data_IF_115949801758
#
_entry.id   IF_115949801758
#
_cell.length_a   1.000
_cell.length_b   1.000
_cell.length_c   1.000
_cell.angle_alpha   90.00
_cell.angle_beta   90.00
_cell.angle_gamma   90.00
#
_symmetry.space_group_name_H-M   'P 1'
#
loop_
_entity.id
_entity.type
_entity.pdbx_description
1 polymer ?
#
# COMPACT_ATOMS: atom_id res chain seq x y z
N UNK A 1 -17.78 -22.82 -10.70
CA UNK A 1 -17.72 -21.58 -11.70
C UNK A 1 -16.27 -21.13 -10.67
N UNK A 2 -15.44 -21.07 -11.68
CA UNK A 2 -14.36 -19.78 -10.75
C UNK A 2 -14.87 -18.38 -10.57
N UNK A 3 -14.37 -17.81 -9.41
CA UNK A 3 -15.07 -16.45 -9.39
C UNK A 3 -14.26 -15.83 -9.96
N UNK A 4 -14.84 -14.61 -10.53
CA UNK A 4 -14.52 -13.61 -11.65
C UNK A 4 -14.17 -11.95 -10.41
N UNK A 5 -13.39 -12.26 -10.62
CA UNK A 5 -12.25 -10.66 -10.27
C UNK A 5 -11.87 -10.08 -10.99
N UNK A 6 -12.11 -8.76 -10.57
CA UNK A 6 -11.71 -7.46 -10.91
C UNK A 6 -9.89 -7.20 -9.94
N UNK A 7 -9.36 -6.79 -10.12
CA UNK A 7 -8.22 -6.00 -9.67
C UNK A 7 -7.52 -4.85 -10.03
N UNK A 8 -7.99 -3.75 -9.68
CA UNK A 8 -7.86 -2.44 -9.93
C UNK A 8 -6.65 -1.86 -9.27
N UNK A 9 -5.74 -0.94 -10.42
CA UNK A 9 -4.57 -0.89 -10.04
C UNK A 9 -3.21 -1.83 -9.79
N UNK A 10 -3.74 -2.86 -10.95
CA UNK A 10 -3.05 -3.87 -11.61
C UNK A 10 -1.91 -4.58 -12.29
N UNK A 11 -1.34 -3.20 -12.66
CA UNK A 11 -0.02 -2.42 -12.51
C UNK A 11 0.84 -1.85 -11.86
N UNK A 12 0.13 -1.59 -10.70
CA UNK A 12 0.95 -0.82 -9.19
C UNK A 12 1.88 -2.69 -8.19
N UNK A 13 2.43 -1.95 -7.60
CA UNK A 13 2.83 -2.57 -6.64
C UNK A 13 2.05 -3.72 -5.77
N UNK A 14 0.91 -3.57 -5.02
CA UNK A 14 0.38 -4.33 -4.48
C UNK A 14 -0.51 -5.17 -5.95
N UNK A 15 -0.95 -4.71 -6.28
CA UNK A 15 -2.25 -5.00 -7.61
C UNK A 15 -1.28 -6.50 -8.01
N UNK A 16 -0.23 -6.49 -8.99
CA UNK A 16 0.09 -6.96 -9.12
C UNK A 16 0.96 -8.43 -8.83
N UNK A 17 1.10 -8.06 -7.55
CA UNK A 17 1.31 -9.44 -6.27
C UNK A 17 -0.28 -9.90 -5.95
N UNK A 18 -1.25 -9.01 -6.16
CA UNK A 18 -2.63 -9.73 -5.86
C UNK A 18 -3.60 -10.43 -6.69
N UNK A 19 -2.96 -10.05 -8.06
CA UNK A 19 -3.17 -10.64 -9.27
C UNK A 19 -2.67 -12.11 -9.17
N UNK A 20 -1.56 -12.01 -9.08
CA UNK A 20 -0.57 -13.07 -8.90
C UNK A 20 -0.90 -14.34 -7.43
N UNK A 21 -1.53 -13.71 -6.86
CA UNK A 21 -2.16 -14.47 -5.32
C UNK A 21 -3.34 -14.73 -5.54
N UNK A 22 -4.54 -13.93 -6.04
CA UNK A 22 -5.67 -14.69 -6.78
C UNK A 22 -5.84 -15.80 -7.69
N UNK A 23 -4.84 -15.64 -8.49
CA UNK A 23 -4.75 -17.00 -9.45
C UNK A 23 -4.34 -18.16 -9.06
N UNK A 24 -3.00 -18.13 -8.19
CA UNK A 24 -3.05 -19.69 -7.44
C UNK A 24 -3.91 -20.01 -6.24
N UNK A 25 -5.14 -18.62 -6.10
CA UNK A 25 -6.21 -18.85 -5.15
C UNK A 25 -7.02 -20.17 -6.35
N UNK A 26 -6.86 -19.65 -7.62
CA UNK A 26 -8.27 -20.38 -8.51
C UNK A 26 -9.28 -19.57 -8.97
N UNK A 27 -8.56 -17.89 -8.38
CA UNK A 27 -9.81 -17.08 -9.49
C UNK A 27 -9.50 -16.94 -10.00
N UNK A 28 -10.47 -16.48 -11.56
CA UNK A 28 -10.40 -16.03 -12.91
C UNK A 28 -10.49 -14.43 -12.68
N UNK A 29 -9.22 -13.84 -13.36
CA UNK A 29 -8.91 -12.02 -12.58
C UNK A 29 -8.33 -11.60 -13.60
N UNK A 30 -9.07 -10.59 -13.97
CA UNK A 30 -9.36 -9.33 -13.97
C UNK A 30 -8.07 -8.48 -14.06
N UNK A 31 -7.26 -7.91 -14.40
CA UNK A 31 -6.29 -6.64 -14.09
C UNK A 31 -6.83 -5.66 -14.81
N UNK A 32 -6.87 -4.38 -14.05
CA UNK A 32 -7.36 -3.04 -14.98
C UNK A 32 -6.07 -1.95 -14.27
N UNK A 33 -5.59 -1.31 -15.16
CA UNK A 33 -4.96 -0.30 -15.20
C UNK A 33 -4.68 0.98 -15.90
N UNK A 34 -3.44 1.59 -15.84
CA UNK A 34 -3.18 2.61 -16.44
C UNK A 34 -2.22 2.74 -17.49
N UNK A 35 -1.29 1.54 -17.20
CA UNK A 35 -0.06 0.57 -17.22
C UNK A 35 0.20 -0.34 -16.92
N UNK A 36 0.99 -1.15 -17.68
CA UNK A 36 1.39 -2.76 -17.39
C UNK A 36 1.88 -2.87 -15.86
N UNK A 37 2.35 -3.97 -14.91
CA UNK A 37 3.36 -4.10 -14.06
C UNK A 37 5.02 -3.79 -15.15
N UNK A 38 5.67 -3.29 -13.97
CA UNK A 38 6.82 -2.54 -14.89
C UNK A 38 7.82 -3.72 -14.59
N UNK A 39 7.91 -4.10 -13.30
CA UNK A 39 9.02 -5.29 -13.11
C UNK A 39 8.58 -7.42 -13.40
N UNK A 40 7.29 -7.24 -13.78
CA UNK A 40 6.96 -8.60 -13.51
C UNK A 40 6.07 -8.51 -14.87
N UNK A 41 5.92 -9.70 -15.41
CA UNK A 41 4.65 -10.28 -16.24
C UNK A 41 3.25 -10.50 -15.75
N UNK A 42 1.94 -9.88 -15.99
CA UNK A 42 1.17 -9.78 -15.27
C UNK A 42 0.19 -10.82 -15.60
N UNK A 43 -0.11 -12.17 -14.97
CA UNK A 43 -0.79 -13.52 -14.58
C UNK A 43 -2.17 -13.39 -14.72
N UNK A 44 -2.33 -12.12 -14.81
CA UNK A 44 -4.23 -12.05 -15.34
C UNK A 44 -4.91 -12.81 -16.14
N UNK A 45 -5.94 -13.31 -16.41
CA UNK A 45 -6.61 -13.81 -17.48
C UNK A 45 -6.73 -13.02 -18.45
N UNK A 46 -7.66 -11.41 -17.89
CA UNK A 46 -7.10 -10.45 -19.09
C UNK A 46 -6.99 -9.32 -18.12
N UNK A 47 -5.90 -8.23 -19.24
CA UNK A 47 -5.40 -6.92 -18.45
C UNK A 47 -5.68 -6.09 -19.76
N UNK A 48 -6.26 -5.01 -18.77
CA UNK A 48 -6.81 -3.90 -19.91
C UNK A 48 -6.20 -2.73 -19.44
N UNK A 49 -5.83 -1.54 -20.37
CA UNK A 49 -5.13 -0.66 -19.90
C UNK A 49 -6.53 0.29 -20.43
N UNK A 50 -7.19 1.15 -18.86
CA UNK A 50 -8.63 1.46 -19.03
C UNK A 50 -8.17 2.92 -17.87
N UNK A 51 -8.03 4.53 -18.07
CA UNK A 51 -8.53 5.18 -16.84
C UNK A 51 -9.68 5.12 -16.47
N UNK A 52 -9.71 4.44 -15.35
CA UNK A 52 -10.85 4.20 -14.32
C UNK A 52 -11.60 5.87 -13.61
N UNK A 53 -11.13 7.26 -14.28
CA UNK A 53 -11.59 7.93 -13.95
C UNK A 53 -12.59 8.48 -15.21
N UNK A 54 -12.59 7.72 -16.03
CA UNK A 54 -13.60 7.68 -16.67
C UNK A 54 -14.63 7.16 -16.68
N UNK A 55 -16.24 7.11 -16.73
CA UNK A 55 -17.59 6.61 -16.13
C UNK A 55 -17.40 4.85 -17.22
N UNK A 56 -16.95 5.01 -18.31
CA UNK A 56 -17.16 4.30 -19.07
C UNK A 56 -16.12 3.22 -19.63
N UNK A 57 -14.76 3.53 -18.64
CA UNK A 57 -13.82 2.33 -18.30
C UNK A 57 -14.31 1.86 -17.13
N UNK A 58 -14.49 2.76 -16.22
CA UNK A 58 -15.63 1.88 -14.92
C UNK A 58 -16.20 0.67 -15.26
N UNK A 59 -17.29 1.32 -16.04
CA UNK A 59 -18.38 0.14 -16.44
C UNK A 59 -18.02 -1.13 -17.09
N UNK A 60 -17.25 -0.68 -18.45
CA UNK A 60 -15.89 -1.61 -18.70
C UNK A 60 -16.05 -2.93 -17.72
N UNK A 61 -14.99 -2.61 -17.37
CA UNK A 61 -13.84 -2.79 -16.43
C UNK A 61 -14.68 -3.83 -14.98
N UNK A 62 -15.80 -3.44 -14.83
CA UNK A 62 -16.60 -4.24 -13.58
C UNK A 62 -17.61 -4.82 -14.25
N UNK A 63 -18.03 -4.78 -15.94
CA UNK A 63 -18.89 -5.99 -16.24
C UNK A 63 -18.30 -7.81 -16.23
N UNK A 64 -19.13 -8.07 -15.91
CA UNK A 64 -19.11 -9.63 -15.31
C UNK A 64 -18.50 -10.09 -14.47
N UNK A 65 -18.56 -9.01 -13.48
CA UNK A 65 -17.14 -9.30 -12.01
C UNK A 65 -18.14 -9.65 -11.36
N UNK A 66 -17.71 -10.58 -10.52
CA UNK A 66 -18.21 -11.17 -8.81
C UNK A 66 -17.83 -10.06 -7.89
N UNK A 67 -16.66 -9.88 -8.11
CA UNK A 67 -15.59 -9.39 -6.62
C UNK A 67 -14.98 -8.39 -6.99
N UNK A 68 -14.57 -6.75 -6.35
CA UNK A 68 -13.75 -5.98 -6.79
C UNK A 68 -12.70 -5.93 -5.75
N UNK A 69 -11.59 -5.96 -6.33
CA UNK A 69 -10.11 -5.46 -5.22
C UNK A 69 -9.72 -4.40 -5.98
N UNK A 70 -10.58 -2.88 -5.29
CA UNK A 70 -9.72 -1.69 -5.62
C UNK A 70 -8.71 -0.90 -5.25
N UNK A 71 -7.62 -1.21 -5.78
CA UNK A 71 -6.39 -1.14 -5.59
C UNK A 71 -5.93 0.36 -5.97
N UNK A 72 -6.45 0.96 -7.01
CA UNK A 72 -6.21 2.26 -8.02
C UNK A 72 -5.99 3.04 -7.20
N UNK A 73 -4.79 3.82 -7.36
CA UNK A 73 -4.87 5.07 -6.52
C UNK A 73 -3.32 5.92 -7.66
N UNK A 74 -3.37 7.10 -7.79
CA UNK A 74 -1.95 7.68 -7.99
C UNK A 74 -1.49 8.56 -6.15
N UNK A 75 -0.40 7.76 -6.21
CA UNK A 75 0.10 7.68 -4.37
C UNK A 75 1.86 7.45 -5.01
N UNK A 76 2.54 7.97 -4.14
CA UNK A 76 3.38 7.68 -3.78
C UNK A 76 4.41 7.70 -2.55
N UNK A 77 5.87 8.36 -2.10
CA UNK A 77 6.66 8.33 -0.94
C UNK A 77 6.01 10.01 -0.40
N UNK A 78 6.59 10.46 0.56
CA UNK A 78 6.02 11.34 1.21
C UNK A 78 6.36 12.90 0.52
N UNK A 79 7.53 12.27 -0.20
CA UNK A 79 7.66 13.66 -1.00
C UNK A 79 6.94 13.78 -2.45
N UNK A 80 6.22 12.64 -2.97
CA UNK A 80 5.13 12.87 -4.20
C UNK A 80 3.90 13.35 -3.34
N UNK A 81 3.63 13.06 -2.26
CA UNK A 81 1.83 13.41 -1.20
C UNK A 81 2.03 14.68 -1.25
N UNK A 82 3.28 15.73 -0.51
CA UNK A 82 3.03 16.79 -0.06
C UNK A 82 3.41 17.50 -1.25
N UNK A 83 3.72 17.20 -2.34
CA UNK A 83 3.76 18.40 -3.85
C UNK A 83 2.65 18.41 -4.69
N UNK A 84 1.47 17.37 -4.49
CA UNK A 84 0.70 17.05 -5.52
C UNK A 84 -0.97 16.90 -5.07
N UNK A 85 -1.43 17.93 -4.27
CA UNK A 85 -3.06 17.83 -3.10
C UNK A 85 -3.40 17.81 -3.79
N UNK A 86 -4.09 18.57 -5.05
CA UNK A 86 -5.00 18.75 -5.93
C UNK A 86 -5.06 17.61 -6.73
N UNK A 87 -4.29 17.04 -7.38
CA UNK A 87 -4.22 16.02 -8.23
C UNK A 87 -4.18 14.60 -7.78
N UNK A 88 -3.95 14.82 -6.86
CA UNK A 88 -4.68 12.99 -5.56
C UNK A 88 -5.59 13.64 -5.49
N UNK A 89 -6.13 14.46 -4.71
CA UNK A 89 -7.54 14.21 -4.70
C UNK A 89 -8.50 14.52 -5.26
N UNK A 90 -8.24 14.97 -6.70
CA UNK A 90 -9.51 15.17 -7.47
C UNK A 90 -9.45 13.74 -8.32
N UNK A 91 -8.31 13.03 -8.94
CA UNK A 91 -7.98 12.20 -9.60
C UNK A 91 -8.49 10.60 -8.45
N UNK A 92 -8.12 10.31 -7.62
CA UNK A 92 -7.99 9.31 -6.65
C UNK A 92 -9.71 9.33 -6.50
N UNK A 93 -10.21 10.82 -6.28
CA UNK A 93 -11.68 10.68 -5.50
C UNK A 93 -12.60 9.92 -6.53
N UNK A 94 -12.28 10.75 -8.63
CA UNK A 94 -12.72 10.04 -9.22
C UNK A 94 -13.02 8.83 -9.94
N UNK A 95 -11.66 7.97 -9.28
CA UNK A 95 -11.32 6.54 -9.47
C UNK A 95 -12.37 5.93 -8.32
N UNK A 96 -11.85 6.10 -7.10
CA UNK A 96 -12.79 5.71 -6.11
C UNK A 96 -14.58 5.53 -6.47
N UNK A 97 -15.02 6.64 -7.01
CA UNK A 97 -16.67 7.20 -7.18
C UNK A 97 -17.17 6.14 -8.71
N UNK A 98 -16.21 6.11 -9.60
CA UNK A 98 -16.29 5.65 -10.30
C UNK A 98 -16.70 4.32 -10.49
N UNK A 99 -15.46 4.05 -10.03
CA UNK A 99 -15.20 2.29 -9.51
C UNK A 99 -16.46 1.50 -8.92
N UNK A 100 -16.51 2.60 -7.75
CA UNK A 100 -17.84 1.56 -7.01
C UNK A 100 -19.34 2.05 -7.42
N UNK A 101 -19.24 2.37 -8.02
CA UNK A 101 -20.63 3.32 -8.63
C UNK A 101 -20.67 2.12 -9.74
N UNK A 102 -19.76 2.17 -10.41
CA UNK A 102 -20.34 0.86 -11.48
C UNK A 102 -20.09 0.03 -11.49
N UNK A 103 -18.97 -0.87 -10.12
CA UNK A 103 -19.50 -2.04 -9.70
C UNK A 103 -21.25 -2.26 -8.80
N UNK A 104 -21.73 -1.35 -8.26
CA UNK A 104 -22.98 -1.59 -8.42
C UNK A 104 -23.63 -1.94 -9.02
N UNK A 105 -23.97 -0.51 -10.11
CA UNK A 105 -24.90 -1.23 -11.39
C UNK A 105 -24.79 -2.02 -12.51
N UNK A 106 -23.05 -2.65 -12.04
CA UNK A 106 -23.04 -4.13 -12.99
C UNK A 106 -23.00 -5.40 -11.63
N UNK A 107 -23.88 -5.23 -10.67
CA UNK A 107 -23.93 -5.94 -9.88
C UNK A 107 -22.66 -6.94 -9.23
N UNK A 108 -22.26 -6.41 -9.13
CA UNK A 108 -20.81 -6.59 -8.15
C UNK A 108 -21.35 -7.10 -6.91
N UNK A 109 -21.36 -8.19 -6.53
CA UNK A 109 -21.94 -8.79 -4.94
C UNK A 109 -20.46 -8.15 -3.67
N UNK A 110 -19.41 -8.51 -4.05
CA UNK A 110 -18.07 -7.39 -2.96
C UNK A 110 -17.77 -6.52 -3.52
N UNK A 111 -17.01 -5.73 -2.66
CA UNK A 111 -16.26 -4.54 -3.03
C UNK A 111 -15.12 -4.66 -1.78
N UNK A 112 -13.54 -4.73 -2.12
CA UNK A 112 -12.69 -4.39 -1.40
C UNK A 112 -12.17 -2.91 -1.95
N UNK A 113 -11.94 -2.63 -0.72
CA UNK A 113 -11.50 -0.84 -0.60
C UNK A 113 -9.83 -0.69 0.32
N UNK A 114 -9.12 -0.35 -0.38
CA UNK A 114 -7.81 0.22 0.51
C UNK A 114 -7.33 1.80 0.44
N UNK A 115 -7.71 1.38 1.83
CA UNK A 115 -8.07 2.94 2.25
C UNK A 115 -6.22 2.65 3.06
N UNK A 116 -5.60 3.53 4.03
CA UNK A 116 -4.80 3.66 4.26
C UNK A 116 -4.82 4.64 6.35
N UNK A 117 -3.22 4.04 7.00
CA UNK A 117 -3.37 4.80 7.58
C UNK A 117 -2.98 6.64 7.98
N UNK A 118 -3.09 7.22 6.33
CA UNK A 118 -2.90 8.13 6.14
C UNK A 118 -4.58 8.75 6.42
N UNK A 119 -5.35 8.48 7.13
CA UNK A 119 -6.43 8.65 7.40
C UNK A 119 -6.15 9.04 8.75
N UNK A 120 -5.81 8.80 9.50
CA UNK A 120 -5.71 8.88 11.53
C UNK A 120 -5.40 10.34 11.11
N UNK A 121 -5.54 11.11 12.33
CA UNK A 121 -5.76 12.66 12.76
C UNK A 121 -3.91 12.80 12.75
N UNK A 122 -3.39 14.18 12.74
CA UNK A 122 -2.27 13.97 12.61
C UNK A 122 -1.68 14.16 13.93
N UNK A 123 -2.71 14.95 15.03
CA UNK A 123 -1.93 15.77 16.50
C UNK A 123 -2.07 13.77 17.10
N UNK A 124 -2.41 12.80 17.39
CA UNK A 124 -2.63 11.46 17.32
C UNK A 124 -0.81 10.99 16.74
N UNK A 125 0.29 11.52 16.22
CA UNK A 125 1.00 11.23 15.09
C UNK A 125 2.08 11.89 15.67
N UNK A 126 2.07 13.07 16.82
CA UNK A 126 3.43 13.99 16.78
C UNK A 126 4.57 13.52 17.47
N UNK A 127 4.64 12.12 18.11
CA UNK A 127 5.91 11.61 19.20
C UNK A 127 6.06 10.49 18.23
N UNK A 128 7.59 9.75 18.49
CA UNK A 128 8.21 8.87 18.05
C UNK A 128 7.47 7.67 18.47
N UNK A 129 7.62 7.63 19.65
CA UNK A 129 6.81 6.60 20.40
C UNK A 129 5.44 6.84 20.66
N UNK A 130 4.69 6.58 19.51
CA UNK A 130 3.41 6.47 19.11
C UNK A 130 2.35 5.71 19.73
N UNK A 131 1.60 5.51 20.77
CA UNK A 131 0.58 4.77 20.69
C UNK A 131 -0.17 4.16 19.65
N UNK A 132 0.10 3.12 19.67
CA UNK A 132 -0.90 2.24 18.09
C UNK A 132 -2.17 2.88 18.40
N UNK A 133 -2.22 3.01 16.64
CA UNK A 133 -3.63 3.85 15.93
C UNK A 133 -4.45 2.34 16.29
N UNK A 134 -5.70 2.86 16.63
CA UNK A 134 -6.85 1.87 16.69
C UNK A 134 -8.03 2.46 15.57
N UNK A 135 -8.82 1.43 14.51
CA UNK A 135 -9.89 1.79 14.41
C UNK A 135 -10.59 3.20 14.56
N UNK A 136 -10.99 3.15 16.03
CA UNK A 136 -11.69 4.37 16.43
C UNK A 136 -11.18 5.23 16.59
N UNK A 137 -9.78 5.35 16.45
CA UNK A 137 -9.13 6.66 16.42
C UNK A 137 -8.68 7.75 14.93
N UNK A 138 -9.78 7.43 14.19
CA UNK A 138 -9.77 8.02 12.66
C UNK A 138 -10.66 9.00 13.03
N UNK A 139 -11.70 9.18 14.21
CA UNK A 139 -12.32 10.63 14.90
C UNK A 139 -12.22 10.87 16.15
N UNK A 140 -12.38 11.77 16.05
CA UNK A 140 -12.43 12.97 15.05
C UNK A 140 -11.62 13.02 13.54
N UNK A 141 -11.95 13.34 12.71
CA UNK A 141 -11.59 13.39 11.76
C UNK A 141 -10.31 14.48 11.25
N UNK A 142 -9.14 14.39 11.01
CA UNK A 142 -8.17 15.51 11.32
C UNK A 142 -6.93 15.00 10.16
N UNK A 143 -7.01 14.35 8.50
CA UNK A 143 -5.76 13.68 8.50
C UNK A 143 -4.86 14.48 7.42
N UNK A 144 -3.50 14.17 7.68
CA UNK A 144 -2.83 15.88 7.56
C UNK A 144 -2.33 15.95 6.16
N UNK A 145 -3.11 15.27 5.13
CA UNK A 145 -2.88 15.82 3.96
C UNK A 145 -3.83 14.99 2.99
N UNK A 146 -3.74 15.33 1.72
CA UNK A 146 -5.21 15.74 0.65
C UNK A 146 -5.53 14.10 0.59
N UNK A 147 -3.97 12.97 0.23
CA UNK A 147 -4.43 11.53 0.29
C UNK A 147 -5.27 11.13 1.54
N UNK A 148 -4.61 11.37 2.92
CA UNK A 148 -5.66 11.02 3.93
C UNK A 148 -7.52 11.37 3.63
N UNK A 149 -7.09 12.53 3.24
CA UNK A 149 -8.60 12.83 3.49
C UNK A 149 -9.65 12.16 2.16
N UNK A 150 -9.24 12.21 0.98
CA UNK A 150 -9.82 11.08 -0.27
C UNK A 150 -9.92 9.41 0.31
N UNK A 151 -9.06 8.89 1.18
CA UNK A 151 -9.20 7.40 1.84
C UNK A 151 -10.04 7.88 2.56
N UNK A 152 -10.18 8.32 3.75
CA UNK A 152 -11.36 8.81 4.35
C UNK A 152 -12.69 9.00 3.87
N UNK A 153 -12.77 10.00 3.39
CA UNK A 153 -14.30 10.11 2.14
C UNK A 153 -14.55 8.75 1.33
N UNK A 154 -13.85 8.21 0.78
CA UNK A 154 -14.09 6.94 0.29
C UNK A 154 -14.69 5.98 1.10
N UNK A 155 -14.15 5.42 2.27
CA UNK A 155 -14.18 4.57 3.50
C UNK A 155 -15.48 5.09 3.77
N UNK A 156 -16.34 6.12 3.85
CA UNK A 156 -17.72 6.80 4.11
C UNK A 156 -18.53 6.51 3.18
N UNK A 157 -18.04 6.38 2.03
CA UNK A 157 -18.42 6.02 0.93
C UNK A 157 -19.00 4.97 0.90
N UNK A 158 -18.11 4.14 0.87
CA UNK A 158 -18.47 2.45 0.85
C UNK A 158 -19.25 1.91 2.33
N UNK A 159 -19.39 2.78 3.15
CA UNK A 159 -20.67 2.68 4.12
C UNK A 159 -22.06 2.43 3.65
N UNK A 160 -22.02 3.98 2.85
CA UNK A 160 -23.27 4.29 2.54
C UNK A 160 -24.20 3.23 1.70
N UNK A 161 -23.11 3.11 0.94
CA UNK A 161 -23.48 1.96 -0.52
C UNK A 161 -23.56 0.69 -0.03
N UNK A 162 -23.11 0.39 1.30
CA UNK A 162 -23.72 -0.81 1.96
C UNK A 162 -24.73 -0.49 2.47
N UNK A 163 -25.11 0.54 2.87
CA UNK A 163 -26.67 0.90 3.89
C UNK A 163 -27.95 1.13 2.81
N UNK A 164 -27.03 1.32 1.47
CA UNK A 164 -28.06 2.25 0.66
C UNK A 164 -28.71 0.79 -0.50
N UNK A 165 -27.25 0.10 -0.84
CA UNK A 165 -27.79 -0.66 -2.15
C UNK A 165 -27.16 -1.92 -1.39
N UNK A 166 -27.00 -2.17 -0.70
CA UNK A 166 -26.79 -3.72 -0.02
C UNK A 166 -25.35 -4.11 -0.65
N UNK A 167 -24.65 -3.71 -1.02
CA UNK A 167 -23.24 -3.81 -1.66
C UNK A 167 -22.26 -4.05 -0.82
N UNK A 168 -21.91 -5.67 -0.84
CA UNK A 168 -21.01 -5.90 0.95
C UNK A 168 -19.70 -5.08 0.53
N UNK A 169 -19.45 -4.19 1.51
CA UNK A 169 -17.91 -3.57 1.49
C UNK A 169 -16.88 -4.24 2.19
N UNK A 170 -15.88 -4.40 1.76
CA UNK A 170 -14.66 -4.32 2.91
C UNK A 170 -13.43 -3.27 2.55
N UNK A 171 -13.05 -3.10 3.72
CA UNK A 171 -12.36 -1.47 3.62
C UNK A 171 -10.91 -2.21 4.74
N UNK A 172 -9.77 -1.98 4.41
CA UNK A 172 -8.79 -2.17 4.77
C UNK A 172 -8.02 -1.10 4.80
N UNK A 173 -7.08 -0.30 6.08
CA UNK A 173 -6.44 0.75 6.35
C UNK A 173 -4.73 -0.18 6.31
N UNK A 174 -3.97 -0.08 5.04
CA UNK A 174 -2.83 -0.51 5.06
C UNK A 174 -1.79 0.91 5.55
N UNK A 175 -0.76 -0.15 7.02
CA UNK A 175 -0.12 0.56 7.18
C UNK A 175 1.48 -0.26 6.55
N UNK A 176 2.01 0.76 5.86
CA UNK A 176 3.41 0.85 5.36
C UNK A 176 3.47 -0.79 4.73
N UNK A 177 2.64 -0.83 3.46
CA UNK A 177 2.90 -2.01 3.09
C UNK A 177 4.55 -2.06 2.07
N UNK A 178 5.47 -2.79 2.31
CA UNK A 178 6.65 -3.30 1.27
C UNK A 178 6.63 -4.57 1.01
N UNK A 179 7.91 -4.68 -0.28
CA UNK A 179 8.24 -5.88 -0.22
C UNK A 179 9.04 -5.42 -1.95
N UNK A 180 9.80 -6.36 -2.65
CA UNK A 180 10.16 -6.45 -4.28
C UNK A 180 9.45 -5.95 -5.10
N UNK A 181 9.81 -5.95 -6.41
CA UNK A 181 8.66 -5.29 -7.56
C UNK A 181 7.54 -4.37 -7.53
N UNK A 182 8.39 -3.35 -6.28
CA UNK A 182 7.70 -2.23 -6.40
C UNK A 182 8.94 -1.27 -6.62
N UNK A 183 8.12 0.18 -6.77
CA UNK A 183 8.74 1.31 -7.03
C UNK A 183 10.21 1.46 -6.08
N UNK A 184 11.41 1.53 -6.80
CA UNK A 184 12.43 1.40 -5.78
C UNK A 184 13.76 3.14 -6.08
N UNK A 185 12.83 3.90 -7.17
CA UNK A 185 14.00 5.01 -7.20
C UNK A 185 12.67 5.45 -7.71
N UNK A 186 13.13 6.88 -8.55
CA UNK A 186 12.86 8.18 -9.41
C UNK A 186 11.61 9.01 -8.05
N UNK A 187 11.72 9.17 -6.90
CA UNK A 187 10.90 9.85 -5.89
C UNK A 187 9.76 9.46 -5.62
N UNK A 188 8.90 8.31 -6.22
CA UNK A 188 7.76 7.78 -5.38
C UNK A 188 8.10 6.53 -4.67
N UNK A 189 8.84 6.18 -4.16
CA UNK A 189 9.61 5.14 -3.51
C UNK A 189 9.43 5.78 -1.91
N UNK A 190 9.07 4.74 -1.01
CA UNK A 190 9.19 4.64 -0.29
C UNK A 190 10.04 3.80 0.80
N UNK A 191 9.92 4.20 2.11
CA UNK A 191 11.13 4.17 2.85
C UNK A 191 11.98 2.50 2.89
N UNK A 192 11.45 1.89 3.00
CA UNK A 192 12.53 0.61 2.79
C UNK A 192 12.61 0.32 1.53
N UNK A 193 12.29 0.86 0.51
CA UNK A 193 12.46 0.50 -1.10
C UNK A 193 14.05 1.43 -0.86
N UNK A 194 13.69 2.72 -0.54
CA UNK A 194 14.52 3.62 -0.84
C UNK A 194 16.17 3.64 0.01
N UNK A 195 16.00 3.11 1.25
CA UNK A 195 17.13 2.55 2.28
C UNK A 195 17.72 1.44 1.74
N UNK A 196 17.12 0.17 0.69
CA UNK A 196 17.33 -0.67 -0.31
C UNK A 196 18.33 -0.41 -0.79
N UNK A 197 17.88 0.37 -2.16
CA UNK A 197 18.38 1.39 -2.46
C UNK A 197 19.53 2.23 -2.57
N UNK A 198 19.39 2.77 -1.39
CA UNK A 198 20.73 4.03 -0.47
C UNK A 198 21.91 2.82 -0.19
N UNK A 199 21.70 1.74 0.35
CA UNK A 199 22.77 0.60 0.87
C UNK A 199 23.00 0.20 -0.09
N UNK A 200 22.58 -0.57 -1.37
CA UNK A 200 22.79 -1.29 -2.39
C UNK A 200 24.24 -0.13 -3.26
N UNK A 201 23.46 0.94 -3.64
CA UNK A 201 24.48 1.93 -3.96
C UNK A 201 25.67 2.29 -3.20
N UNK A 202 25.65 2.71 -1.78
CA UNK A 202 26.77 3.17 -1.19
C UNK A 202 27.77 1.81 -0.84
N UNK A 203 27.05 0.60 -0.97
CA UNK A 203 27.90 -1.05 -0.97
C UNK A 203 29.09 -1.12 -2.38
N UNK A 204 27.69 -0.56 -3.42
CA UNK A 204 28.65 -1.16 -4.69
C UNK A 204 29.68 0.55 -5.31
N UNK A 205 29.45 1.53 -4.48
CA UNK A 205 30.48 2.62 -4.91
C UNK A 205 31.31 2.62 -4.54
N UNK A 206 31.57 1.56 -2.77
CA UNK A 206 32.43 2.33 -1.61
C UNK A 206 32.01 3.27 -1.44
N UNK A 207 31.13 4.16 -1.37
CA UNK A 207 31.04 5.15 -0.55
C UNK A 207 30.77 5.20 0.89
N UNK A 208 30.26 3.84 1.44
CA UNK A 208 29.39 3.63 2.66
C UNK A 208 28.64 4.95 3.30
N UNK A 209 28.31 5.69 2.95
CA UNK A 209 27.29 6.84 3.05
C UNK A 209 25.76 6.96 2.58
N UNK A 210 25.07 7.17 3.86
CA UNK A 210 23.19 6.70 3.25
C UNK A 210 22.73 8.45 3.92
N UNK A 211 21.98 8.67 2.81
CA UNK A 211 21.70 10.13 3.35
C UNK A 211 19.93 9.71 3.70
N UNK A 212 19.83 10.54 4.77
CA UNK A 212 18.32 10.17 5.32
C UNK A 212 17.86 11.35 6.08
N UNK A 213 16.34 11.48 5.50
CA UNK A 213 15.46 12.48 5.62
C UNK A 213 15.31 13.14 6.99
N UNK A 214 15.53 14.19 7.49
CA UNK A 214 15.41 14.54 8.96
C UNK A 214 16.53 14.05 9.82
N UNK A 215 16.17 13.46 10.74
CA UNK A 215 17.08 13.47 12.00
C UNK A 215 16.76 11.36 12.16
N UNK A 216 16.42 11.32 11.54
CA UNK A 216 16.13 10.01 11.34
C UNK A 216 15.80 8.73 12.60
N UNK A 217 14.95 9.63 13.72
CA UNK A 217 13.97 9.08 14.42
C UNK A 217 12.64 9.42 14.57
N UNK A 218 12.03 9.47 13.41
CA UNK A 218 10.33 9.13 12.98
C UNK A 218 10.44 7.18 12.74
N UNK A 219 9.19 7.21 13.77
CA UNK A 219 9.71 6.11 13.80
C UNK A 219 7.97 5.19 12.58
N UNK A 220 8.07 4.25 12.32
CA UNK A 220 7.17 3.31 11.41
C UNK A 220 6.81 1.97 12.06
N UNK A 221 6.17 1.30 11.57
CA UNK A 221 5.92 -0.07 11.86
C UNK A 221 5.70 -0.20 9.78
N UNK A 222 6.16 -1.87 9.82
CA UNK A 222 5.79 -2.07 8.07
C UNK A 222 5.93 -3.39 8.23
N UNK A 223 4.49 -3.62 7.24
CA UNK A 223 4.32 -5.40 6.79
C UNK A 223 4.96 -5.50 5.39
N UNK A 224 5.21 -6.54 4.95
CA UNK A 224 5.50 -7.26 4.20
C UNK A 224 4.32 -8.03 3.12
N UNK A 225 4.76 -7.30 2.01
CA UNK A 225 3.57 -8.23 0.52
C UNK A 225 3.19 -9.07 0.89
N UNK A 226 3.46 -10.17 1.50
CA UNK A 226 3.28 -11.32 1.26
C UNK A 226 2.01 -11.75 2.72
N UNK A 227 2.33 -11.31 3.35
CA UNK A 227 1.21 -10.90 4.89
C UNK A 227 -0.06 -9.83 4.57
N UNK A 228 0.69 -9.00 3.67
CA UNK A 228 -0.85 -8.08 2.82
C UNK A 228 -1.72 -8.82 2.12
N UNK A 229 -0.90 -9.79 1.14
CA UNK A 229 -2.20 -10.25 0.43
C UNK A 229 -2.28 -11.59 1.15
N UNK A 230 -2.17 -12.01 2.17
CA UNK A 230 -2.81 -13.35 3.43
C UNK A 230 -4.25 -12.05 4.01
N UNK A 231 -3.77 -11.13 4.19
CA UNK A 231 -4.49 -10.16 5.07
C UNK A 231 -5.68 -10.10 3.79
N UNK A 232 -5.61 -9.29 3.45
CA UNK A 232 -6.64 -8.75 1.72
C UNK A 232 -7.53 -10.21 1.34
N UNK A 233 -7.07 -11.41 1.34
CA UNK A 233 -7.55 -12.35 1.34
C UNK A 233 -8.33 -12.55 2.24
N UNK A 234 -7.87 -13.12 3.43
CA UNK A 234 -9.18 -13.31 4.44
C UNK A 234 -10.06 -11.91 4.79
N UNK A 235 -9.91 -10.91 4.83
CA UNK A 235 -11.04 -10.10 5.23
C UNK A 235 -11.98 -10.15 3.64
N UNK A 236 -11.83 -9.91 2.62
CA UNK A 236 -12.39 -10.21 1.64
C UNK A 236 -13.49 -11.63 1.79
N UNK A 237 -13.01 -12.95 2.28
CA UNK A 237 -13.50 -13.88 2.60
C UNK A 237 -14.36 -13.73 3.68
N UNK A 238 -14.48 -12.29 4.94
CA UNK A 238 -14.53 -12.67 6.32
C UNK A 238 -16.61 -12.26 5.89
N UNK A 239 -16.93 -12.20 6.75
CA UNK A 239 -18.22 -11.19 6.81
C UNK A 239 -18.01 -10.05 7.79
N UNK A 240 -17.03 -9.35 8.14
CA UNK A 240 -16.96 -7.84 8.72
C UNK A 240 -16.67 -7.39 7.57
N UNK A 241 -17.75 -5.96 8.33
CA UNK A 241 -17.63 -4.83 7.23
C UNK A 241 -17.25 -3.14 7.59
N UNK A 242 -16.62 -3.23 8.79
CA UNK A 242 -16.00 -2.12 9.28
C UNK A 242 -14.92 -1.80 8.68
N UNK A 243 -13.99 -0.95 8.36
CA UNK A 243 -12.57 -0.61 8.40
C UNK A 243 -12.12 -1.46 9.50
N UNK A 244 -10.62 -2.19 8.64
CA UNK A 244 -9.90 -2.85 9.60
C UNK A 244 -8.50 -2.53 9.26
N UNK A 245 -7.51 -2.36 10.18
CA UNK A 245 -6.20 -2.22 10.23
C UNK A 245 -5.37 -2.86 9.44
N UNK A 246 -4.37 -2.99 8.69
CA UNK A 246 -3.50 -4.20 8.50
C UNK A 246 -2.41 -3.74 8.34
N UNK A 247 -1.09 -4.22 9.47
CA UNK A 247 -0.10 -3.90 9.51
C UNK A 247 0.92 -4.29 10.33
N UNK A 248 1.79 -4.36 10.56
CA UNK A 248 2.45 -4.93 11.93
C UNK A 248 2.92 -4.06 13.35
N UNK A 249 3.16 -4.89 15.01
CA UNK A 249 3.30 -3.65 15.35
C UNK A 249 4.19 -3.29 16.33
N UNK A 250 5.41 -4.00 15.51
CA UNK A 250 7.11 -3.41 15.28
C UNK A 250 7.13 -2.07 14.82
N UNK A 251 7.61 -1.13 15.87
CA UNK A 251 8.41 -0.16 14.96
C UNK A 251 9.02 -0.35 15.29
N UNK A 252 10.08 0.72 13.97
CA UNK A 252 11.78 0.60 13.88
C UNK A 252 11.77 2.36 13.83
N UNK A 253 13.25 3.09 14.10
CA UNK A 253 13.27 4.26 13.39
C UNK A 253 13.56 4.46 11.62
N UNK A 254 13.30 5.31 11.55
CA UNK A 254 14.22 5.07 10.07
C UNK A 254 16.00 5.08 10.03
N UNK A 255 16.87 5.82 11.08
CA UNK A 255 18.16 5.08 11.10
C UNK A 255 18.00 3.89 11.20
N UNK A 256 17.20 2.95 12.44
CA UNK A 256 17.19 1.81 12.40
C UNK A 256 16.56 0.94 10.73
N UNK A 257 16.19 1.25 10.39
CA UNK A 257 15.55 0.84 9.49
C UNK A 257 16.63 0.57 7.94
N UNK A 258 17.83 1.74 8.51
CA UNK A 258 19.13 2.15 7.24
C UNK A 258 19.67 0.89 8.21
N UNK A 259 20.03 0.80 9.59
CA UNK A 259 21.22 -0.01 9.80
C UNK A 259 20.69 -1.93 9.77
N UNK A 260 19.66 -1.85 9.95
CA UNK A 260 18.94 -3.07 9.38
C UNK A 260 19.53 -3.70 8.16
N UNK A 261 19.20 -2.79 6.88
CA UNK A 261 19.16 -2.80 5.65
C UNK A 261 20.72 -3.28 5.38
N UNK A 262 21.91 -2.17 6.15
CA UNK A 262 23.34 -2.28 6.07
C UNK A 262 23.85 -3.80 6.78
N UNK A 263 23.28 -4.25 7.82
CA UNK A 263 23.28 -5.92 7.94
C UNK A 263 22.89 -7.02 7.34
N UNK A 264 21.83 -6.56 6.81
CA UNK A 264 21.40 -7.75 5.59
C UNK A 264 22.20 -7.38 4.25
N UNK A 265 22.88 -6.15 4.05
CA UNK A 265 23.84 -6.23 2.86
C UNK A 265 25.34 -6.54 3.22
N UNK A 266 25.80 -7.07 4.40
CA UNK A 266 26.62 -7.02 5.22
C UNK A 266 28.08 -5.70 4.61
N UNK A 267 27.71 -4.22 4.95
CA UNK A 267 28.52 -3.38 4.49
C UNK A 267 28.17 -2.30 5.96
N UNK A 268 29.37 -1.75 6.61
CA UNK A 268 29.13 -0.48 7.56
C UNK A 268 28.78 0.80 6.57
N UNK A 269 27.69 1.16 7.57
CA UNK A 269 27.44 2.74 6.38
C UNK A 269 27.31 4.20 7.57
N UNK A 270 27.80 4.89 7.15
CA UNK A 270 27.90 6.34 7.73
C UNK A 270 26.55 7.13 7.52
N UNK A 271 25.53 7.22 8.57
CA UNK A 271 24.07 7.91 8.02
C UNK A 271 24.51 9.47 7.85
N UNK A 272 24.37 10.02 7.10
CA UNK A 272 24.37 11.91 7.09
C UNK A 272 22.79 12.40 6.70
N UNK A 273 22.64 12.43 8.03
CA UNK A 273 21.02 13.34 7.98
C UNK A 273 21.27 14.74 7.16
N UNK A 274 20.07 14.43 6.29
CA UNK A 274 20.07 15.93 5.27
C UNK A 274 18.07 16.58 5.69
N UNK A 275 18.01 17.98 5.08
CA UNK A 275 16.67 18.36 5.19
C UNK A 275 16.36 17.37 3.75
N UNK A 276 14.48 17.19 4.20
CA UNK A 276 13.83 16.43 3.79
C UNK A 276 12.46 16.17 4.13
N UNK A 277 11.37 15.89 3.65
CA UNK A 277 9.67 15.85 3.75
C UNK A 277 9.69 14.24 4.27
N UNK A 278 9.88 14.79 5.90
CA UNK A 278 9.65 13.80 7.19
C UNK A 278 7.90 12.88 7.20
N UNK A 279 7.40 13.49 7.25
CA UNK A 279 5.28 13.16 7.29
C UNK A 279 5.59 13.44 9.26
N UNK A 280 4.62 12.23 9.33
CA UNK A 280 3.86 12.36 11.01
C UNK A 280 5.09 11.74 11.28
N UNK A 281 5.33 11.71 12.99
CA UNK A 281 6.69 11.56 13.54
C UNK A 281 6.72 9.74 13.91
N UNK A 282 5.58 9.88 14.23
CA UNK A 282 5.22 8.29 14.72
C UNK A 282 4.07 7.62 14.17
N UNK A 283 4.09 6.57 13.97
CA UNK A 283 2.93 6.17 13.07
C UNK A 283 3.06 4.16 13.03
N UNK A 284 1.89 3.67 14.23
CA UNK A 284 2.04 2.01 14.69
C UNK A 284 0.39 2.02 14.44
N UNK A 285 0.39 0.31 14.27
CA UNK A 285 -0.55 -0.11 13.65
C UNK A 285 -1.02 -0.67 15.13
N UNK A 286 -2.45 -0.82 15.73
CA UNK A 286 -3.02 -1.67 16.79
C UNK A 286 -3.71 -2.64 16.13
N UNK A 287 -3.40 -4.15 16.07
CA UNK A 287 -3.75 -4.79 15.14
C UNK A 287 -4.76 -5.45 16.08
N UNK A 288 -5.23 -5.54 16.98
CA UNK A 288 -5.96 -6.38 18.17
C UNK A 288 -7.43 -6.50 17.37
N UNK A 289 -7.63 -5.62 16.87
CA UNK A 289 -9.37 -6.32 16.12
C UNK A 289 -8.88 -6.91 15.02
N UNK A 290 -7.83 -6.83 14.36
CA UNK A 290 -7.54 -7.72 13.36
C UNK A 290 -7.00 -8.97 13.81
N UNK A 291 -6.67 -9.29 14.85
CA UNK A 291 -6.38 -10.41 15.22
C UNK A 291 -7.64 -11.16 15.61
N UNK A 292 -8.44 -10.56 16.50
CA UNK A 292 -9.84 -10.77 16.73
C UNK A 292 -10.92 -11.26 15.68
N UNK A 293 -10.74 -10.75 14.64
CA UNK A 293 -11.89 -10.97 13.40
C UNK A 293 -11.34 -11.81 12.22
N UNK A 294 -10.26 -12.23 11.95
CA UNK A 294 -9.14 -12.89 10.79
C UNK A 294 -8.68 -13.81 11.48
N UNK A 295 -8.45 -14.04 12.85
CA UNK A 295 -8.29 -15.07 13.45
C UNK A 295 -6.67 -15.12 12.93
N UNK A 296 -6.52 -14.77 12.47
CA UNK A 296 -4.49 -14.38 11.95
C UNK A 296 -4.14 -12.86 12.28
N UNK A 297 -2.83 -12.90 12.24
CA UNK A 297 -1.89 -11.78 11.83
C UNK A 297 -0.78 -11.89 11.33
N UNK A 298 -0.09 -10.78 10.69
CA UNK A 298 1.24 -10.99 9.78
C UNK A 298 2.31 -11.58 10.86
N UNK A 299 2.69 -12.38 10.16
CA UNK A 299 4.11 -13.49 10.40
C UNK A 299 5.42 -13.04 10.34
N UNK A 300 5.63 -12.62 9.19
CA UNK A 300 6.86 -12.24 8.72
C UNK A 300 7.41 -10.82 9.13
N UNK A 301 8.80 -11.02 9.89
CA UNK A 301 9.75 -10.43 10.30
C UNK A 301 10.06 -9.32 9.54
N UNK A 302 10.68 -8.55 10.00
CA UNK A 302 10.58 -7.04 9.08
C UNK A 302 12.13 -7.20 8.50
N UNK A 303 13.05 -7.78 9.31
CA UNK A 303 14.26 -8.21 8.60
C UNK A 303 13.90 -9.07 7.65
N UNK A 304 13.22 -10.54 7.54
CA UNK A 304 13.12 -11.68 6.17
C UNK A 304 12.60 -11.03 5.14
N UNK A 305 11.99 -9.81 5.51
CA UNK A 305 10.99 -9.29 3.83
C UNK A 305 11.82 -8.53 3.49
N UNK A 306 12.94 -7.49 4.81
CA UNK A 306 13.82 -6.69 4.04
C UNK A 306 15.13 -7.06 3.54
N UNK A 307 15.61 -8.20 3.74
CA UNK A 307 16.31 -8.88 2.95
C UNK A 307 15.68 -9.93 1.18
N UNK A 308 14.67 -9.93 1.10
CA UNK A 308 14.01 -10.39 0.02
C UNK A 308 14.20 -9.01 -0.53
N UNK A 309 13.46 -8.18 -0.57
CA UNK A 309 13.59 -6.90 -0.97
C UNK A 309 14.62 -6.28 -1.51
N UNK A 310 15.89 -6.53 -0.39
CA UNK A 310 17.12 -5.69 -0.34
C UNK A 310 17.70 -6.54 -1.75
N UNK A 311 17.57 -7.87 -1.86
CA UNK A 311 18.21 -8.76 -2.70
C UNK A 311 17.43 -8.53 -3.77
N UNK A 312 16.49 -8.10 -4.50
CA UNK A 312 15.94 -7.44 -5.63
C UNK A 312 16.19 -6.59 -6.03
N UNK A 313 16.15 -5.37 -5.28
CA UNK A 313 16.68 -3.92 -5.37
C UNK A 313 18.14 -4.57 -5.67
N UNK A 314 18.97 -4.70 -5.15
CA UNK A 314 20.42 -4.70 -5.35
C UNK A 314 20.19 -5.32 -6.59
N UNK A 315 20.23 -6.28 -7.53
CA UNK A 315 19.87 -6.64 -8.95
C UNK A 315 19.47 -5.42 -9.42
N UNK A 316 18.64 -4.82 -9.25
CA UNK A 316 17.91 -3.60 -10.04
C UNK A 316 19.34 -2.64 -10.34
N UNK A 317 19.87 -1.87 -9.25
CA UNK A 317 20.72 -1.13 -9.18
C UNK A 317 21.97 -2.05 -9.99
N UNK A 318 22.16 -2.83 -9.70
CA UNK A 318 24.05 -3.83 -10.28
C UNK A 318 23.12 -3.29 -11.93
N UNK A 319 21.81 -3.74 -12.43
CA UNK A 319 21.47 -3.64 -13.97
C UNK A 319 21.71 -2.53 -14.62
N UNK A 320 21.03 -1.63 -13.58
CA UNK A 320 20.54 -0.43 -14.59
C UNK A 320 21.92 0.59 -14.48
N UNK A 321 22.69 0.41 -12.91
CA UNK A 321 24.03 1.10 -13.10
C UNK A 321 25.71 0.44 -13.77
N UNK A 322 25.40 -0.27 -14.42
CA UNK A 322 26.21 -1.53 -14.76
C UNK A 322 27.88 -1.59 -14.05
N UNK A 323 27.23 -1.55 -12.47
CA UNK A 323 28.49 -2.16 -11.54
C UNK A 323 28.48 -3.74 -11.51
#
# INVERSE_FOLDING_TARGET
MAKKVLVTGAGGFIGHHLVSYLRKKGSWVRGVDIKYPEYAKTTANEFEILDLRRWDSALQATRGIDEVYALAADMGGMGYISSHHALILQGNTLINFQTLEAARVNGVKRYFYTSSACIYPENKQTKANVTPLKESDAYPAEPQDAYGWEKLLTERLCMHYQQDYGIETRVVRFHNIFGPEGTWEGGREKAPAAMCRKVAVAKLTGSHKVEVWGDGKQTRSFCYIDDCLEGIYKLMRSNFREPLNLGQDRMVTINELAEIVADIAGVKIKIKHVDGPQGVRGRNSDNTKLKKVLKWQPQIFLEDGLSKTYEWIEKQVKEKYKY
#
